data_IF_591926770532
#
_entry.id   IF_591926770532
#
_cell.length_a   1.000
_cell.length_b   1.000
_cell.length_c   1.000
_cell.angle_alpha   90.00
_cell.angle_beta   90.00
_cell.angle_gamma   90.00
#
_symmetry.space_group_name_H-M   'P 1'
#
loop_
_entity.id
_entity.type
_entity.pdbx_description
1 polymer ?
#
# COMPACT_ATOMS: atom_id res chain seq x y z
N UNK A 1 -28.61 51.24 -17.02
CA UNK A 1 -29.90 50.47 -16.60
C UNK A 1 -29.94 50.64 -18.32
N UNK A 2 -29.85 49.81 -19.15
CA UNK A 2 -29.62 48.14 -18.98
C UNK A 2 -29.10 47.62 -20.12
N UNK A 3 -28.12 46.76 -19.72
CA UNK A 3 -27.62 45.38 -19.47
C UNK A 3 -27.67 44.41 -21.60
N UNK A 4 -26.10 44.79 -21.64
CA UNK A 4 -25.74 43.59 -22.68
C UNK A 4 -25.68 42.54 -22.27
N UNK A 5 -26.66 41.37 -22.82
CA UNK A 5 -26.07 39.94 -22.24
C UNK A 5 -25.32 39.79 -23.52
N UNK A 6 -23.86 39.31 -22.77
CA UNK A 6 -22.77 38.28 -23.66
C UNK A 6 -22.99 37.31 -23.70
N UNK A 7 -23.24 36.85 -24.52
CA UNK A 7 -23.69 35.23 -25.17
C UNK A 7 -22.54 34.64 -24.76
N UNK A 8 -22.17 33.78 -24.05
CA UNK A 8 -21.10 32.92 -23.47
C UNK A 8 -20.80 31.23 -24.62
N UNK A 9 -20.09 31.77 -25.64
CA UNK A 9 -19.87 31.03 -26.61
C UNK A 9 -18.57 30.16 -26.04
N UNK A 10 -19.24 28.87 -25.55
CA UNK A 10 -18.38 27.75 -25.20
C UNK A 10 -16.75 27.66 -26.17
N UNK A 11 -15.93 27.87 -25.97
CA UNK A 11 -14.77 27.15 -27.36
C UNK A 11 -14.50 26.56 -26.94
N UNK A 12 -14.95 25.06 -27.51
CA UNK A 12 -14.58 23.43 -27.44
C UNK A 12 -14.02 23.74 -29.32
N UNK A 13 -13.18 23.62 -29.55
CA UNK A 13 -11.65 23.09 -31.00
C UNK A 13 -10.75 23.66 -31.15
N UNK A 14 -10.03 22.61 -30.40
CA UNK A 14 -8.32 22.38 -30.97
C UNK A 14 -9.09 21.28 -31.47
N UNK A 15 -9.81 21.40 -32.77
CA UNK A 15 -9.23 20.60 -33.76
C UNK A 15 -9.17 20.45 -34.71
N UNK A 16 -7.13 20.16 -34.47
CA UNK A 16 -6.42 20.17 -35.71
C UNK A 16 -6.96 18.98 -36.67
N UNK A 17 -7.56 19.89 -37.76
CA UNK A 17 -8.05 19.88 -39.08
C UNK A 17 -8.11 20.72 -39.91
N UNK A 18 -7.16 21.17 -40.70
CA UNK A 18 -7.08 21.89 -41.56
C UNK A 18 -6.98 23.27 -41.50
N UNK A 19 -6.46 24.19 -40.63
CA UNK A 19 -6.34 25.50 -40.02
C UNK A 19 -5.95 26.43 -40.73
N UNK A 20 -5.69 26.00 -42.06
CA UNK A 20 -4.92 27.04 -43.78
C UNK A 20 -6.12 27.65 -44.26
N UNK A 21 -7.05 26.96 -44.84
CA UNK A 21 -8.03 27.76 -45.60
C UNK A 21 -8.95 29.07 -45.17
N UNK A 22 -9.25 28.81 -43.73
CA UNK A 22 -10.07 29.82 -43.43
C UNK A 22 -9.06 31.54 -43.20
N UNK A 23 -7.90 31.68 -42.93
CA UNK A 23 -6.78 32.22 -42.94
C UNK A 23 -6.34 32.75 -44.43
N UNK A 24 -6.52 32.10 -45.13
CA UNK A 24 -6.11 32.07 -46.79
C UNK A 24 -7.40 32.95 -47.04
N UNK A 25 -8.38 32.61 -47.16
CA UNK A 25 -9.49 33.52 -47.82
C UNK A 25 -10.12 35.00 -46.82
N UNK A 26 -9.48 34.88 -45.33
CA UNK A 26 -9.80 35.83 -44.74
C UNK A 26 -8.32 37.09 -45.63
N UNK A 27 -7.32 36.38 -45.74
CA UNK A 27 -6.45 37.38 -46.40
C UNK A 27 -6.43 37.69 -48.07
N UNK A 28 -7.27 37.05 -48.38
CA UNK A 28 -7.52 37.28 -50.14
C UNK A 28 -8.75 38.01 -50.14
N UNK A 29 -9.92 37.85 -48.99
CA UNK A 29 -11.03 39.38 -48.85
C UNK A 29 -10.66 40.16 -48.24
N UNK A 30 -9.03 40.73 -47.86
CA UNK A 30 -8.43 41.89 -47.47
C UNK A 30 -8.57 42.41 -45.99
N UNK A 31 -9.60 40.99 -45.30
CA UNK A 31 -9.98 41.22 -44.11
C UNK A 31 -8.63 41.05 -42.94
N UNK A 32 -7.54 40.71 -43.45
CA UNK A 32 -5.89 40.33 -42.95
C UNK A 32 -4.82 41.26 -43.96
N UNK A 33 -3.98 42.52 -43.32
CA UNK A 33 -3.08 42.56 -43.66
C UNK A 33 -1.65 42.04 -43.16
N UNK A 34 -0.63 42.02 -44.59
CA UNK A 34 0.55 41.84 -44.52
C UNK A 34 1.04 42.64 -43.35
N UNK A 35 1.58 41.63 -42.31
CA UNK A 35 1.93 42.38 -41.11
C UNK A 35 1.70 43.10 -40.01
N UNK A 36 0.09 42.82 -40.39
CA UNK A 36 -0.98 43.17 -39.10
C UNK A 36 -1.44 41.96 -37.84
N UNK A 37 -0.57 40.81 -37.98
CA UNK A 37 -0.63 39.92 -36.84
C UNK A 37 -0.01 39.44 -35.61
N UNK A 38 -0.64 40.12 -34.87
CA UNK A 38 -0.10 40.22 -33.16
C UNK A 38 -1.04 38.81 -33.20
N UNK A 39 0.57 38.08 -32.61
CA UNK A 39 0.06 36.59 -32.39
C UNK A 39 -0.40 36.85 -30.77
N UNK A 40 -1.67 36.95 -30.50
CA UNK A 40 -2.72 36.68 -29.42
C UNK A 40 -2.05 35.48 -28.44
N UNK A 41 -1.13 35.68 -27.46
CA UNK A 41 -0.91 34.86 -27.00
C UNK A 41 -1.89 34.23 -25.80
N UNK A 42 -2.39 33.04 -25.96
CA UNK A 42 -3.73 32.64 -25.54
C UNK A 42 -3.72 33.22 -23.72
N UNK A 43 -4.75 33.55 -23.15
CA UNK A 43 -5.20 33.52 -21.91
C UNK A 43 -3.97 32.48 -21.19
N UNK A 44 -3.45 32.74 -19.93
CA UNK A 44 -2.95 31.95 -19.59
C UNK A 44 -3.43 31.12 -18.48
N UNK A 45 -3.27 29.66 -19.28
CA UNK A 45 -4.14 28.67 -18.24
C UNK A 45 -3.98 28.61 -16.60
N UNK A 46 -5.48 28.38 -16.41
CA UNK A 46 -5.78 29.16 -15.14
C UNK A 46 -5.08 27.82 -14.52
N UNK A 47 -4.33 28.10 -12.96
CA UNK A 47 -4.04 27.26 -12.17
C UNK A 47 -4.93 26.20 -11.83
N UNK A 48 -5.27 25.24 -11.86
CA UNK A 48 -6.63 24.00 -12.07
C UNK A 48 -7.58 24.19 -12.79
N UNK A 49 -7.36 24.46 -14.03
CA UNK A 49 -8.45 24.04 -15.31
C UNK A 49 -9.16 22.62 -14.82
N UNK A 50 -10.44 22.67 -14.30
CA UNK A 50 -11.07 21.36 -14.36
C UNK A 50 -11.53 20.89 -15.60
N UNK A 51 -11.40 21.83 -16.42
CA UNK A 51 -12.55 21.44 -17.93
C UNK A 51 -11.45 20.70 -18.34
N UNK A 52 -10.33 21.07 -18.69
CA UNK A 52 -8.96 20.89 -18.99
C UNK A 52 -8.95 19.18 -18.86
N UNK A 53 -9.11 19.31 -17.68
CA UNK A 53 -8.85 17.77 -17.28
C UNK A 53 -9.64 16.63 -17.47
N UNK A 54 -10.66 17.46 -17.49
CA UNK A 54 -12.04 16.40 -17.74
C UNK A 54 -11.71 15.82 -19.09
N UNK A 55 -11.85 17.05 -19.97
CA UNK A 55 -11.39 16.84 -21.39
C UNK A 55 -10.37 16.00 -22.17
N UNK A 56 -8.70 16.39 -21.44
CA UNK A 56 -7.82 15.23 -21.23
C UNK A 56 -8.36 13.68 -20.71
N UNK A 57 -8.60 13.93 -19.75
CA UNK A 57 -9.60 12.13 -19.26
C UNK A 57 -10.22 11.61 -20.48
N UNK A 58 -11.23 12.34 -20.94
CA UNK A 58 -11.83 12.00 -21.88
C UNK A 58 -11.27 11.20 -23.33
N UNK A 59 -10.32 11.95 -23.73
CA UNK A 59 -9.18 11.84 -24.29
C UNK A 59 -8.76 10.48 -23.89
N UNK A 60 -7.96 10.57 -23.17
CA UNK A 60 -7.52 9.21 -22.47
C UNK A 60 -8.20 7.64 -22.45
N UNK A 61 -9.19 8.27 -22.12
CA UNK A 61 -10.29 7.08 -21.53
C UNK A 61 -10.65 5.92 -22.28
N UNK A 62 -10.31 5.28 -22.36
CA UNK A 62 -10.44 3.33 -23.48
C UNK A 62 -11.69 3.09 -22.51
N UNK A 63 -13.02 2.98 -23.66
CA UNK A 63 -14.00 1.51 -23.10
C UNK A 63 -13.52 0.45 -23.28
N UNK A 64 -12.77 0.16 -22.27
CA UNK A 64 -11.90 -1.20 -22.56
C UNK A 64 -12.73 -2.33 -21.49
N UNK A 65 -13.06 -3.61 -22.28
CA UNK A 65 -13.63 -4.47 -21.00
C UNK A 65 -12.88 -4.78 -19.90
N UNK A 66 -13.57 -4.56 -18.49
CA UNK A 66 -12.93 -4.99 -17.15
C UNK A 66 -11.57 -6.09 -17.07
N UNK A 67 -11.79 -7.35 -18.18
CA UNK A 67 -10.79 -8.08 -18.17
C UNK A 67 -9.85 -7.78 -18.69
N UNK A 68 -9.82 -6.47 -19.79
CA UNK A 68 -8.58 -6.22 -20.67
C UNK A 68 -7.71 -5.01 -19.48
N UNK A 69 -8.82 -4.63 -18.31
CA UNK A 69 -7.79 -3.54 -17.74
C UNK A 69 -7.47 -4.22 -16.43
N UNK A 70 -8.29 -5.04 -16.08
CA UNK A 70 -8.23 -5.79 -14.73
C UNK A 70 -7.56 -5.14 -13.44
N UNK A 71 -8.46 -3.55 -13.72
CA UNK A 71 -8.01 -2.41 -12.39
C UNK A 71 -9.51 -2.51 -11.12
N UNK A 72 -8.74 -2.62 -10.27
CA UNK A 72 -9.76 -2.66 -9.12
C UNK A 72 -9.65 -1.32 -8.20
N UNK A 73 -10.33 -0.76 -8.24
CA UNK A 73 -10.49 0.37 -7.59
C UNK A 73 -11.59 0.62 -5.86
N UNK A 74 -11.11 0.17 -4.45
CA UNK A 74 -11.50 0.47 -3.18
C UNK A 74 -11.55 1.76 -3.18
N UNK A 75 -12.65 1.88 -1.78
CA UNK A 75 -12.65 2.77 -0.87
C UNK A 75 -11.52 2.51 0.07
N UNK A 76 -11.23 3.82 0.64
CA UNK A 76 -10.61 3.49 2.25
C UNK A 76 -11.18 1.93 3.23
N UNK A 77 -10.47 1.23 3.61
CA UNK A 77 -10.64 0.02 4.44
C UNK A 77 -10.40 0.74 5.57
N UNK A 78 -11.40 0.90 6.48
CA UNK A 78 -11.00 1.03 7.83
C UNK A 78 -10.56 -0.29 8.59
N UNK A 79 -9.60 0.37 9.55
CA UNK A 79 -8.74 -0.85 10.20
C UNK A 79 -9.70 -0.89 11.40
N UNK A 80 -10.53 -2.19 10.96
CA UNK A 80 -11.38 -2.90 12.29
C UNK A 80 -10.70 -3.19 13.32
N UNK A 81 -9.16 -3.39 13.66
CA UNK A 81 -8.64 -4.18 14.69
C UNK A 81 -8.57 -2.94 15.92
N UNK A 82 -9.08 -1.75 16.06
CA UNK A 82 -9.00 -0.50 16.93
C UNK A 82 -10.17 -0.08 17.12
N UNK A 83 -11.12 0.04 16.99
CA UNK A 83 -12.72 -0.40 17.29
C UNK A 83 -12.90 -1.01 18.78
N UNK A 84 -12.26 -0.83 19.66
CA UNK A 84 -12.73 -0.42 20.90
C UNK A 84 -12.74 1.08 22.00
N UNK A 85 -12.00 2.25 21.32
CA UNK A 85 -12.27 3.40 21.86
C UNK A 85 -13.03 4.36 20.59
N UNK A 86 -14.23 4.77 20.99
CA UNK A 86 -15.07 5.59 20.91
C UNK A 86 -15.24 7.33 20.51
N UNK A 87 -15.41 7.21 19.34
CA UNK A 87 -15.90 8.78 19.75
C UNK A 87 -14.48 9.69 18.79
N UNK A 88 -14.45 10.09 17.87
CA UNK A 88 -13.88 11.34 17.41
C UNK A 88 -13.62 11.50 15.97
N UNK A 89 -14.57 12.12 15.18
CA UNK A 89 -14.58 12.05 13.83
C UNK A 89 -13.69 12.49 12.97
N UNK A 90 -12.40 12.56 13.38
CA UNK A 90 -11.55 12.80 12.60
C UNK A 90 -10.04 12.23 12.85
N UNK A 91 -10.47 10.69 13.48
CA UNK A 91 -9.20 9.58 13.41
C UNK A 91 -8.63 8.86 12.66
N UNK A 92 -9.33 8.63 10.98
CA UNK A 92 -8.75 7.75 10.13
C UNK A 92 -7.46 7.81 9.28
N UNK A 93 -7.02 8.69 10.04
CA UNK A 93 -5.86 8.61 9.25
C UNK A 93 -4.97 7.67 9.77
N UNK A 94 -3.84 6.48 8.86
CA UNK A 94 -2.81 6.04 9.55
C UNK A 94 -1.84 6.99 10.31
N UNK A 95 -0.84 7.09 10.83
CA UNK A 95 0.46 7.75 11.32
C UNK A 95 1.17 7.20 10.07
N UNK A 96 1.46 8.18 9.51
CA UNK A 96 2.59 8.70 8.11
C UNK A 96 3.93 7.91 8.35
N UNK A 97 4.13 8.25 9.57
CA UNK A 97 5.47 8.00 9.99
C UNK A 97 5.75 6.08 10.75
N UNK A 98 4.61 5.54 11.14
CA UNK A 98 4.66 4.28 11.36
C UNK A 98 4.65 3.19 10.29
N UNK A 99 6.04 3.11 10.62
CA UNK A 99 6.13 2.01 8.89
C UNK A 99 5.14 1.00 8.61
N UNK A 100 5.04 0.22 10.27
CA UNK A 100 4.10 -0.90 10.42
C UNK A 100 2.21 -0.94 10.03
N UNK A 101 2.40 0.09 10.63
CA UNK A 101 1.03 0.62 10.62
C UNK A 101 0.63 0.34 9.17
N UNK A 102 1.24 1.58 8.75
CA UNK A 102 1.55 1.77 6.87
C UNK A 102 1.62 0.36 6.16
N UNK A 103 2.65 -0.33 6.23
CA UNK A 103 2.50 -1.60 5.59
C UNK A 103 1.59 -2.28 5.58
N UNK A 104 1.05 -2.62 6.55
CA UNK A 104 -0.44 -3.32 7.42
C UNK A 104 -1.56 -2.72 6.42
N UNK A 105 -1.71 -1.27 5.87
CA UNK A 105 -2.80 -0.55 5.65
C UNK A 105 -2.75 -1.27 4.03
N UNK A 106 -1.93 -0.93 3.65
CA UNK A 106 -1.67 -1.32 2.13
C UNK A 106 -1.36 -3.11 2.05
N UNK A 107 -1.02 -3.63 3.00
CA UNK A 107 -1.46 -5.33 3.02
C UNK A 107 -2.98 -5.19 3.01
N UNK A 108 -3.65 -4.93 3.78
CA UNK A 108 -5.32 -5.02 3.90
C UNK A 108 -5.40 -4.60 2.31
N UNK A 109 -5.04 -3.33 1.71
CA UNK A 109 -5.88 -2.65 0.46
C UNK A 109 -5.77 -3.53 -0.42
N UNK A 110 -4.33 -3.77 -0.51
CA UNK A 110 -4.32 -5.41 -1.80
C UNK A 110 -4.97 -6.61 -1.64
N UNK A 111 -5.27 -6.85 -0.34
CA UNK A 111 -5.81 -8.46 -0.39
C UNK A 111 -7.51 -8.06 -0.45
N UNK A 112 -7.50 -7.33 0.08
CA UNK A 112 -9.58 -6.74 -0.24
C UNK A 112 -9.66 -6.95 -1.78
N UNK A 113 -8.19 -5.86 -3.03
CA UNK A 113 -8.63 -6.15 -3.97
C UNK A 113 -8.28 -7.51 -4.93
N UNK A 114 -8.13 -8.72 -4.14
CA UNK A 114 -7.52 -9.79 -4.99
C UNK A 114 -8.62 -10.38 -4.34
N UNK A 115 -9.33 -9.98 -3.20
CA UNK A 115 -10.99 -10.80 -2.85
C UNK A 115 -12.02 -10.09 -3.99
N UNK A 116 -12.15 -9.15 -4.07
CA UNK A 116 -13.36 -8.40 -5.24
C UNK A 116 -12.76 -8.99 -6.59
N UNK A 117 -11.53 -9.16 -6.97
CA UNK A 117 -11.13 -9.10 -8.44
C UNK A 117 -11.46 -10.96 -8.41
N UNK A 118 -11.40 -12.12 -7.78
CA UNK A 118 -10.92 -13.54 -7.90
C UNK A 118 -12.53 -13.34 -8.05
N UNK A 119 -13.79 -13.68 -7.51
CA UNK A 119 -14.54 -13.80 -8.26
C UNK A 119 -15.46 -13.22 -9.52
N UNK A 120 -14.75 -12.01 -10.11
CA UNK A 120 -15.08 -11.77 -11.05
C UNK A 120 -14.52 -12.29 -12.00
N UNK A 121 -13.24 -12.56 -12.09
CA UNK A 121 -11.88 -13.61 -12.82
C UNK A 121 -12.91 -14.93 -12.77
N UNK A 122 -13.46 -15.53 -11.76
CA UNK A 122 -13.84 -16.79 -11.88
C UNK A 122 -15.33 -16.73 -12.87
N UNK A 123 -16.11 -15.87 -12.39
CA UNK A 123 -17.62 -15.99 -13.55
C UNK A 123 -17.03 -15.64 -15.28
N UNK A 124 -15.91 -15.08 -14.95
CA UNK A 124 -15.07 -15.14 -16.68
C UNK A 124 -14.76 -16.28 -17.21
N UNK A 125 -14.42 -17.19 -16.55
CA UNK A 125 -13.64 -18.95 -16.70
C UNK A 125 -12.02 -18.59 -16.80
N UNK A 126 -11.79 -17.36 -16.29
CA UNK A 126 -10.00 -17.04 -16.30
C UNK A 126 -9.60 -18.09 -15.27
N UNK A 127 -8.42 -19.01 -15.47
CA UNK A 127 -7.96 -19.77 -14.72
C UNK A 127 -6.92 -18.43 -13.62
N UNK A 128 -6.81 -18.65 -12.76
CA UNK A 128 -6.04 -17.42 -11.79
C UNK A 128 -5.10 -17.97 -10.77
N UNK A 129 -4.78 -19.50 -10.52
CA UNK A 129 -3.99 -19.82 -10.51
C UNK A 129 -2.71 -20.63 -10.92
N UNK A 130 -1.26 -20.16 -10.86
CA UNK A 130 -0.28 -20.50 -11.55
C UNK A 130 -0.11 -22.45 -11.25
N UNK A 131 -0.12 -23.13 -12.25
CA UNK A 131 0.04 -24.24 -12.11
C UNK A 131 1.57 -25.03 -11.42
N UNK A 132 1.42 -25.86 -10.19
CA UNK A 132 3.09 -26.25 -10.37
C UNK A 132 4.08 -26.71 -11.32
N UNK A 133 3.44 -27.23 -12.15
CA UNK A 133 4.30 -27.54 -13.47
C UNK A 133 4.19 -26.75 -14.06
N UNK A 134 3.76 -25.65 -14.27
CA UNK A 134 4.15 -24.07 -15.39
C UNK A 134 5.21 -23.60 -15.06
N UNK A 135 6.21 -24.01 -15.74
CA UNK A 135 7.76 -23.60 -15.42
C UNK A 135 7.92 -22.38 -16.72
N UNK A 136 7.51 -21.36 -16.22
CA UNK A 136 7.99 -20.23 -16.95
C UNK A 136 8.82 -19.00 -16.32
N UNK A 137 9.66 -18.28 -17.31
CA UNK A 137 10.54 -17.01 -16.10
C UNK A 137 10.04 -16.23 -15.50
N UNK A 138 10.33 -16.22 -14.32
CA UNK A 138 9.64 -15.55 -13.01
C UNK A 138 10.30 -14.38 -12.67
N UNK A 139 10.09 -13.33 -12.18
CA UNK A 139 10.40 -11.87 -12.30
C UNK A 139 12.03 -11.74 -10.71
N UNK A 140 12.23 -13.64 -10.46
CA UNK A 140 13.66 -13.33 -9.83
C UNK A 140 13.87 -14.59 -10.24
N UNK A 141 15.05 -14.77 -10.36
CA UNK A 141 16.14 -16.40 -10.31
C UNK A 141 15.53 -17.26 -9.32
N UNK A 142 15.94 -18.32 -10.31
CA UNK A 142 15.83 -19.64 -8.54
C UNK A 142 17.06 -19.65 -7.53
N UNK A 143 18.02 -19.19 -8.36
CA UNK A 143 20.08 -18.98 -7.67
C UNK A 143 19.42 -17.83 -6.70
N UNK A 144 19.08 -16.92 -6.92
CA UNK A 144 18.43 -15.44 -5.53
C UNK A 144 17.45 -16.42 -4.58
N UNK A 145 16.80 -16.84 -5.09
CA UNK A 145 15.29 -17.21 -4.41
C UNK A 145 16.96 -18.35 -3.32
N UNK A 146 17.04 -19.47 -3.87
CA UNK A 146 17.62 -20.19 -3.31
C UNK A 146 18.71 -19.86 -2.22
N UNK A 147 19.92 -18.18 -2.58
CA UNK A 147 20.70 -17.90 -0.89
C UNK A 147 18.99 -16.80 -0.41
N UNK A 148 17.79 -16.44 -0.49
CA UNK A 148 17.24 -16.05 0.58
C UNK A 148 16.68 -16.83 1.02
N UNK A 149 16.33 -18.03 0.64
CA UNK A 149 15.51 -19.25 1.58
C UNK A 149 16.87 -20.02 2.27
N UNK A 150 18.13 -19.77 2.10
CA UNK A 150 19.64 -20.22 3.02
C UNK A 150 19.57 -19.22 4.41
N UNK A 151 19.43 -17.58 3.98
CA UNK A 151 19.47 -16.56 5.12
C UNK A 151 18.16 -16.46 5.74
N UNK A 152 17.26 -16.98 5.42
CA UNK A 152 15.63 -16.99 6.21
C UNK A 152 16.06 -18.54 7.25
N UNK A 153 16.50 -19.18 6.61
CA UNK A 153 17.06 -20.50 7.49
C UNK A 153 17.89 -20.40 8.63
N UNK A 154 18.91 -19.95 8.03
CA UNK A 154 19.93 -19.49 9.10
C UNK A 154 19.56 -18.95 10.39
N UNK A 155 18.80 -17.25 9.94
CA UNK A 155 18.40 -16.62 11.00
C UNK A 155 17.25 -17.58 11.92
N UNK A 156 16.38 -18.38 11.07
CA UNK A 156 15.36 -18.97 12.31
C UNK A 156 16.81 -19.99 13.39
N UNK A 157 17.71 -20.83 12.63
CA UNK A 157 18.35 -21.08 13.40
C UNK A 157 18.98 -20.75 14.64
N UNK A 158 19.53 -19.27 14.15
CA UNK A 158 20.43 -18.64 15.31
C UNK A 158 19.25 -17.77 16.20
N UNK A 159 18.10 -17.82 15.83
CA UNK A 159 16.86 -17.72 16.95
C UNK A 159 16.89 -18.92 17.32
N UNK A 160 16.63 -19.61 17.31
CA UNK A 160 15.95 -21.21 18.16
C UNK A 160 17.56 -21.48 19.08
N UNK A 161 18.78 -21.46 18.38
CA UNK A 161 19.90 -21.61 19.30
C UNK A 161 20.06 -20.21 20.58
N UNK A 162 19.66 -18.90 20.52
CA UNK A 162 19.68 -18.30 21.47
C UNK A 162 18.46 -18.45 22.11
N UNK A 163 17.04 -19.10 22.00
CA UNK A 163 16.01 -19.46 23.04
C UNK A 163 16.47 -21.02 23.21
N UNK A 164 17.60 -21.48 22.74
CA UNK A 164 17.61 -22.88 23.55
C UNK A 164 18.81 -22.43 24.41
N UNK A 165 19.46 -21.82 24.39
CA UNK A 165 20.77 -21.30 25.43
C UNK A 165 20.17 -20.48 26.59
N UNK A 166 18.75 -19.56 26.10
CA UNK A 166 18.21 -18.66 27.39
C UNK A 166 17.74 -20.03 28.25
N UNK A 167 16.91 -20.66 27.48
CA UNK A 167 16.40 -21.79 28.47
C UNK A 167 17.68 -22.73 29.02
N UNK A 168 19.09 -23.10 28.82
CA UNK A 168 19.28 -23.72 29.56
C UNK A 168 20.12 -23.26 30.40
N UNK A 169 20.37 -21.51 30.47
CA UNK A 169 20.63 -21.07 31.74
C UNK A 169 19.34 -20.68 32.63
N UNK A 170 18.41 -20.71 32.14
CA UNK A 170 16.94 -20.92 33.02
C UNK A 170 17.21 -22.03 33.98
N UNK A 171 17.65 -23.26 33.38
CA UNK A 171 17.24 -24.37 33.61
C UNK A 171 18.84 -24.37 34.95
N UNK A 172 19.89 -23.75 34.22
CA UNK A 172 20.96 -24.11 35.43
C UNK A 172 20.86 -23.07 36.73
N UNK A 173 20.54 -21.85 36.55
CA UNK A 173 19.81 -21.13 37.28
C UNK A 173 18.69 -21.80 38.48
N UNK A 174 18.03 -22.36 37.96
CA UNK A 174 16.48 -23.25 39.30
C UNK A 174 17.48 -24.03 39.60
N UNK A 175 18.52 -25.38 38.86
CA UNK A 175 18.92 -26.52 39.31
C UNK A 175 19.85 -25.62 40.67
N UNK A 176 20.58 -24.74 40.48
CA UNK A 176 21.47 -23.96 41.63
C UNK A 176 20.93 -23.60 42.82
N UNK A 177 19.49 -23.11 42.29
CA UNK A 177 18.46 -22.73 43.78
C UNK A 177 17.97 -23.44 44.22
N UNK A 178 17.38 -24.44 43.76
CA UNK A 178 16.81 -25.78 44.34
C UNK A 178 18.18 -26.90 45.11
N UNK A 179 19.58 -26.92 44.99
CA UNK A 179 20.35 -27.09 45.42
C UNK A 179 20.75 -26.61 46.61
N UNK A 180 20.50 -25.27 46.76
CA UNK A 180 21.06 -24.20 47.78
C UNK A 180 19.83 -24.50 48.59
N UNK A 181 18.61 -24.56 48.21
CA UNK A 181 17.18 -24.54 48.80
C UNK A 181 17.39 -25.82 49.84
N UNK A 182 17.83 -26.94 49.23
CA UNK A 182 17.67 -28.39 49.91
C UNK A 182 19.18 -28.46 51.31
N UNK A 183 20.30 -27.57 50.80
CA UNK A 183 21.02 -27.59 51.94
C UNK A 183 20.77 -26.97 52.72
N UNK A 184 20.02 -25.64 52.26
CA UNK A 184 19.49 -24.98 54.07
C UNK A 184 18.97 -25.66 54.53
N UNK A 185 17.94 -27.21 53.98
CA UNK A 185 16.11 -27.27 54.55
C UNK A 185 17.26 -28.35 55.48
N UNK A 186 17.80 -29.22 54.62
CA UNK A 186 18.85 -30.30 55.75
C UNK A 186 19.17 -29.86 56.95
N UNK A 187 20.10 -28.45 56.89
CA UNK A 187 20.82 -28.02 57.73
C UNK A 187 19.77 -27.58 58.99
N UNK A 188 18.70 -26.70 58.43
CA UNK A 188 18.13 -26.36 59.60
C UNK A 188 16.87 -27.50 60.18
N UNK A 189 16.81 -28.71 59.42
CA UNK A 189 16.22 -30.14 60.44
C UNK A 189 17.01 -30.46 61.05
N UNK A 190 18.51 -30.46 60.78
CA UNK A 190 19.69 -30.82 61.76
C UNK A 190 19.54 -29.81 62.74
N UNK A 191 19.46 -28.47 62.58
CA UNK A 191 19.70 -28.07 63.59
C UNK A 191 18.42 -27.74 64.57
N UNK A 192 17.17 -28.00 64.12
CA UNK A 192 15.71 -28.24 64.95
C UNK A 192 15.97 -29.39 66.06
N UNK A 193 16.17 -30.63 64.97
CA UNK A 193 16.88 -32.21 65.78
C UNK A 193 17.56 -31.89 67.03
N UNK A 194 18.59 -31.34 67.15
CA UNK A 194 19.61 -30.93 67.59
C UNK A 194 19.03 -29.83 69.14
N UNK A 195 18.26 -29.12 68.68
CA UNK A 195 17.96 -28.14 69.59
C UNK A 195 16.76 -28.57 70.11
N UNK A 196 16.13 -30.23 70.21
CA UNK A 196 14.58 -30.52 70.61
C UNK A 196 15.82 -31.59 71.04
N UNK A 197 16.66 -32.38 71.31
CA UNK A 197 17.67 -33.07 72.17
C UNK A 197 18.04 -32.08 73.10
N UNK A 198 18.74 -31.42 73.16
CA UNK A 198 19.21 -30.37 74.08
C UNK A 198 18.12 -29.79 74.79
N UNK A 199 16.46 -29.92 74.45
CA UNK A 199 15.20 -29.51 75.72
C UNK A 199 14.72 -30.19 76.49
N UNK A 200 14.81 -31.21 75.85
CA UNK A 200 15.21 -32.71 76.65
C UNK A 200 15.95 -32.76 77.33
#
# INVERSE_FOLDING_TARGET
RAAATSRRLSHSQYASTTSGGPLQEAFAKGALKPGLNVVLEGRPKQPNDVEGLKQCLAEFRQQLAWVERLDVTLGQLTNVVESVSQNTTDKDAVDPENDFQREMSFYRQAQAAVLEALPRLRKLKVPTRRPDDYFAEMAKSDQQMQKIRQKLKSKQEAMEKSEKAKQLRAMRKYGKKVRRSYKRDISMTRMWSLSEELRN
#
